data_IF_616866117990
#
_entry.id   IF_616866117990
#
_cell.length_a   1.000
_cell.length_b   1.000
_cell.length_c   1.000
_cell.angle_alpha   90.00
_cell.angle_beta   90.00
_cell.angle_gamma   90.00
#
_symmetry.space_group_name_H-M   'P 1'
#
loop_
_entity.id
_entity.type
_entity.pdbx_description
1 polymer ?
#
# COMPACT_ATOMS: atom_id res chain seq x y z
N UNK A 1 64.33 4.03 -38.75
CA UNK A 1 63.91 5.06 -40.32
C UNK A 1 62.49 5.42 -39.90
N UNK A 2 62.36 7.23 -39.64
CA UNK A 2 62.02 7.92 -39.99
C UNK A 2 60.72 8.13 -40.46
N UNK A 3 59.91 9.13 -39.24
CA UNK A 3 59.57 10.46 -39.93
C UNK A 3 58.62 10.45 -39.87
N UNK A 4 57.62 11.34 -39.65
CA UNK A 4 57.46 12.74 -39.35
C UNK A 4 56.11 13.40 -39.34
N UNK A 5 55.82 14.25 -38.19
CA UNK A 5 55.08 15.24 -38.27
C UNK A 5 54.08 16.50 -39.34
N UNK A 6 53.28 16.76 -38.35
CA UNK A 6 52.40 17.99 -38.66
C UNK A 6 51.31 17.94 -39.54
N UNK A 7 50.51 19.22 -39.30
CA UNK A 7 49.96 19.98 -38.61
C UNK A 7 49.58 21.13 -39.33
N UNK A 8 47.89 21.49 -38.71
CA UNK A 8 47.54 22.99 -38.81
C UNK A 8 46.08 22.54 -39.73
N UNK A 9 45.45 23.67 -39.35
CA UNK A 9 44.92 23.98 -38.96
C UNK A 9 43.97 24.96 -39.36
N UNK A 10 43.24 25.48 -39.51
CA UNK A 10 41.84 26.78 -39.56
C UNK A 10 40.73 27.34 -40.92
N UNK A 11 40.07 27.37 -39.99
CA UNK A 11 38.95 28.65 -40.74
C UNK A 11 37.75 27.59 -41.74
N UNK A 12 36.05 27.80 -40.78
CA UNK A 12 35.46 28.84 -40.56
C UNK A 12 34.01 29.05 -41.95
N UNK A 13 33.64 28.37 -42.15
CA UNK A 13 32.26 29.67 -41.73
C UNK A 13 30.70 29.37 -42.39
N UNK A 14 30.25 29.66 -41.85
CA UNK A 14 28.22 30.07 -41.71
C UNK A 14 27.12 29.33 -42.35
N UNK A 15 26.47 29.24 -41.03
CA UNK A 15 25.09 29.72 -41.43
C UNK A 15 24.36 28.79 -42.46
N UNK A 16 23.01 27.82 -41.71
CA UNK A 16 21.72 28.25 -41.12
C UNK A 16 20.99 27.22 -40.53
N UNK A 17 19.99 27.91 -39.65
CA UNK A 17 19.11 27.12 -38.91
C UNK A 17 17.51 26.63 -39.61
N UNK A 18 16.75 26.20 -39.24
CA UNK A 18 16.67 25.40 -38.21
C UNK A 18 16.28 24.00 -38.13
N UNK A 19 15.66 22.87 -37.30
CA UNK A 19 14.68 21.94 -37.55
C UNK A 19 14.27 21.82 -36.08
N UNK A 20 13.39 22.16 -35.12
CA UNK A 20 13.19 21.26 -33.72
C UNK A 20 12.97 20.20 -33.60
N UNK A 21 13.97 19.46 -33.09
CA UNK A 21 13.90 18.22 -33.13
C UNK A 21 14.01 17.72 -31.37
N UNK A 22 13.08 18.18 -30.75
CA UNK A 22 13.53 17.41 -29.46
C UNK A 22 13.95 15.99 -29.15
N UNK A 23 15.06 16.06 -29.19
CA UNK A 23 15.68 14.64 -28.66
C UNK A 23 15.90 14.99 -27.06
N UNK A 24 14.63 13.98 -26.57
CA UNK A 24 14.61 13.46 -25.13
C UNK A 24 15.68 12.63 -24.66
N UNK A 25 16.58 12.93 -24.83
CA UNK A 25 18.06 12.09 -23.90
C UNK A 25 17.73 11.23 -23.07
N UNK A 26 17.48 9.98 -23.33
CA UNK A 26 17.47 9.35 -22.33
C UNK A 26 18.59 9.22 -20.82
N UNK A 27 18.75 9.99 -20.26
CA UNK A 27 19.86 9.61 -19.70
C UNK A 27 20.13 8.61 -18.99
N UNK A 28 20.76 7.19 -19.26
CA UNK A 28 20.76 5.57 -18.93
C UNK A 28 21.83 6.20 -17.67
N UNK A 29 21.29 5.67 -16.55
CA UNK A 29 22.16 5.29 -15.23
C UNK A 29 23.40 6.17 -15.25
N UNK A 30 23.62 7.67 -15.00
CA UNK A 30 24.74 7.88 -14.22
C UNK A 30 24.87 8.04 -13.16
N UNK A 31 25.80 6.82 -12.44
CA UNK A 31 26.15 6.95 -11.12
C UNK A 31 25.83 8.20 -10.02
N UNK A 32 25.33 7.98 -8.96
CA UNK A 32 24.98 8.84 -7.79
C UNK A 32 26.57 9.49 -7.80
N UNK A 33 26.35 10.78 -8.07
CA UNK A 33 27.89 11.27 -7.51
C UNK A 33 27.63 11.67 -5.90
N UNK A 34 28.55 11.56 -4.92
CA UNK A 34 28.52 11.65 -4.16
C UNK A 34 29.86 12.05 -3.21
N UNK A 35 29.60 13.68 -2.62
CA UNK A 35 30.90 14.14 -2.71
C UNK A 35 30.55 14.15 -0.65
N UNK A 36 32.19 13.64 0.14
CA UNK A 36 32.14 13.45 1.11
C UNK A 36 33.27 14.61 1.83
N UNK A 37 32.72 15.74 3.07
CA UNK A 37 33.66 16.43 3.11
C UNK A 37 33.39 16.13 4.76
N UNK A 38 34.52 16.84 5.44
CA UNK A 38 34.12 16.97 6.54
C UNK A 38 34.54 18.37 7.41
N UNK A 39 33.46 18.15 8.57
CA UNK A 39 32.78 19.67 9.15
C UNK A 39 32.85 19.37 10.37
N UNK A 40 33.95 20.11 10.85
CA UNK A 40 33.74 19.60 12.40
C UNK A 40 34.21 18.11 12.79
N UNK A 41 33.28 18.04 13.85
CA UNK A 41 33.11 16.20 14.39
C UNK A 41 32.39 15.18 13.84
N UNK A 42 31.58 15.86 12.01
CA UNK A 42 30.64 15.16 11.61
C UNK A 42 31.52 15.28 10.14
N UNK A 43 31.00 13.61 9.32
CA UNK A 43 31.23 13.27 8.24
C UNK A 43 29.94 13.91 7.51
N UNK A 44 29.93 14.49 6.60
CA UNK A 44 28.47 15.36 5.57
C UNK A 44 28.84 14.46 4.37
N UNK A 45 27.89 13.81 3.73
CA UNK A 45 27.79 12.77 2.38
C UNK A 45 26.60 14.00 2.00
N UNK A 46 27.20 14.23 0.62
CA UNK A 46 26.46 15.01 -0.26
C UNK A 46 25.94 14.59 -1.76
N UNK A 47 24.61 13.43 -1.91
CA UNK A 47 24.88 12.99 -2.95
C UNK A 47 24.14 14.43 -3.78
N UNK A 48 24.01 13.84 -5.44
CA UNK A 48 23.46 14.73 -6.58
C UNK A 48 22.52 13.81 -7.64
N UNK A 49 21.69 14.27 -7.97
CA UNK A 49 20.96 13.45 -8.34
C UNK A 49 19.49 13.06 -8.84
N UNK A 50 19.27 11.46 -8.49
CA UNK A 50 18.15 10.78 -8.17
C UNK A 50 18.46 9.50 -7.20
N UNK A 51 18.34 9.98 -5.92
CA UNK A 51 18.50 8.27 -5.25
C UNK A 51 17.25 7.26 -5.58
N UNK A 52 17.21 6.17 -6.80
CA UNK A 52 15.67 5.20 -7.46
C UNK A 52 16.62 4.12 -7.60
N UNK A 53 15.84 3.48 -7.94
CA UNK A 53 16.18 1.62 -7.93
C UNK A 53 17.42 1.38 -8.70
N UNK A 54 17.72 2.40 -9.55
CA UNK A 54 19.47 2.31 -10.28
C UNK A 54 20.70 2.39 -9.46
N UNK A 55 19.95 3.54 -8.81
CA UNK A 55 20.99 4.48 -7.94
C UNK A 55 21.40 4.17 -6.66
N UNK A 56 20.22 4.07 -5.73
CA UNK A 56 20.16 3.42 -4.68
C UNK A 56 20.87 1.92 -3.64
N UNK A 57 21.52 1.32 -4.48
CA UNK A 57 22.65 0.49 -4.13
C UNK A 57 23.96 0.81 -3.99
N UNK A 58 24.42 1.74 -4.77
CA UNK A 58 25.75 2.70 -4.59
C UNK A 58 25.54 3.45 -3.68
N UNK A 59 24.44 4.37 -3.34
CA UNK A 59 24.03 5.57 -2.34
C UNK A 59 24.21 4.49 -1.24
N UNK A 60 23.76 3.01 -0.86
CA UNK A 60 23.46 2.74 0.12
C UNK A 60 25.13 2.08 0.29
N UNK A 61 25.97 1.79 -0.40
CA UNK A 61 27.38 0.99 -0.23
C UNK A 61 28.00 2.33 0.24
N UNK A 62 28.16 3.26 -0.34
CA UNK A 62 28.49 4.24 0.18
C UNK A 62 28.00 5.38 1.63
N UNK A 63 27.14 4.78 1.96
CA UNK A 63 26.32 5.26 3.48
C UNK A 63 26.84 4.34 4.10
N UNK A 64 26.16 2.77 4.26
CA UNK A 64 27.50 2.21 5.13
C UNK A 64 28.23 2.07 5.44
N UNK A 65 29.44 2.23 4.62
CA UNK A 65 30.61 2.73 4.65
C UNK A 65 31.30 3.92 5.41
N UNK A 66 30.41 4.93 5.18
CA UNK A 66 30.72 6.38 5.96
C UNK A 66 30.15 5.89 7.88
N UNK A 67 28.54 5.26 7.65
CA UNK A 67 28.26 5.26 9.35
C UNK A 67 29.30 4.03 10.36
N UNK A 68 30.09 2.72 9.28
CA UNK A 68 30.46 1.95 9.91
C UNK A 68 31.96 2.40 10.01
N UNK A 69 32.76 2.79 8.90
CA UNK A 69 34.05 2.93 8.89
C UNK A 69 34.48 4.50 9.75
N UNK A 70 33.78 5.18 9.67
CA UNK A 70 34.49 6.65 10.43
C UNK A 70 34.54 6.77 12.10
N UNK A 71 34.98 7.50 12.84
CA UNK A 71 34.61 8.08 14.11
C UNK A 71 33.76 9.00 14.16
N UNK A 72 33.62 9.79 13.26
CA UNK A 72 32.30 10.57 13.28
C UNK A 72 31.08 10.65 13.15
N UNK A 73 30.03 11.30 13.82
CA UNK A 73 28.34 11.46 13.74
C UNK A 73 28.35 11.72 11.50
N UNK A 74 26.87 11.31 11.02
CA UNK A 74 27.24 11.27 9.59
C UNK A 74 25.78 12.19 9.77
N UNK A 75 26.30 13.05 8.15
CA UNK A 75 25.11 13.81 7.86
C UNK A 75 25.02 13.50 6.54
N UNK A 76 23.78 13.35 6.02
CA UNK A 76 23.33 13.38 4.86
C UNK A 76 22.72 14.90 4.08
N UNK A 77 23.43 15.26 3.28
CA UNK A 77 23.05 16.37 2.69
C UNK A 77 22.07 16.33 1.08
N UNK A 78 20.69 16.88 1.33
CA UNK A 78 20.07 16.28 0.53
C UNK A 78 19.53 17.79 -0.29
N UNK A 79 20.71 18.71 -0.35
CA UNK A 79 20.36 19.61 -1.10
C UNK A 79 20.57 19.08 -2.48
N UNK A 80 21.38 18.66 -3.06
CA UNK A 80 21.69 18.01 -4.49
C UNK A 80 20.95 16.96 -4.98
N UNK A 81 19.65 16.55 -4.34
CA UNK A 81 18.80 14.94 -4.55
C UNK A 81 17.68 16.00 -4.67
N UNK A 82 17.34 15.63 -5.98
CA UNK A 82 16.28 15.79 -7.22
C UNK A 82 14.94 15.07 -6.40
N UNK A 83 15.16 13.75 -6.47
CA UNK A 83 14.12 12.81 -6.41
C UNK A 83 14.61 11.51 -5.15
N UNK A 84 13.85 11.01 -4.34
CA UNK A 84 14.21 9.65 -3.50
C UNK A 84 13.26 8.87 -3.48
N UNK A 85 13.69 7.38 -3.92
CA UNK A 85 12.27 6.02 -4.39
C UNK A 85 12.57 5.54 -2.55
N UNK A 86 11.47 4.42 -2.62
CA UNK A 86 11.58 4.05 -1.37
C UNK A 86 12.57 2.78 -1.17
N UNK A 87 13.45 2.91 -2.34
CA UNK A 87 14.93 2.18 -2.39
C UNK A 87 15.98 2.57 -1.87
N UNK A 88 16.09 4.30 -1.88
CA UNK A 88 16.65 5.21 -1.30
C UNK A 88 16.26 5.55 0.12
N UNK A 89 15.34 5.25 0.41
CA UNK A 89 14.87 5.36 2.00
C UNK A 89 15.02 4.29 2.92
N UNK A 90 15.25 3.31 2.38
CA UNK A 90 15.53 2.13 3.08
C UNK A 90 17.30 1.64 2.73
N UNK A 91 17.72 2.53 1.87
CA UNK A 91 19.30 2.85 2.14
C UNK A 91 19.66 3.69 3.19
N UNK A 92 18.85 4.78 3.97
CA UNK A 92 18.84 5.26 4.81
C UNK A 92 18.72 4.96 6.31
N UNK A 93 17.27 4.06 5.86
CA UNK A 93 16.66 3.26 6.93
C UNK A 93 18.11 1.73 7.52
N UNK A 94 18.73 1.49 6.76
CA UNK A 94 19.35 0.11 6.82
C UNK A 94 21.31 0.77 7.59
N UNK A 95 21.51 2.33 7.35
CA UNK A 95 22.75 2.91 7.78
C UNK A 95 22.69 3.21 9.35
N UNK A 96 20.71 3.55 9.28
CA UNK A 96 20.57 3.98 10.78
C UNK A 96 20.91 3.11 11.87
N UNK A 97 19.99 2.05 11.54
CA UNK A 97 20.03 0.27 11.87
C UNK A 97 21.53 -0.01 12.00
N UNK A 98 22.32 0.28 11.72
CA UNK A 98 23.93 -0.54 11.27
C UNK A 98 24.57 0.78 11.56
N UNK A 99 24.83 1.41 11.99
CA UNK A 99 25.29 2.35 12.72
C UNK A 99 25.91 2.07 14.31
N UNK A 100 27.14 1.86 14.68
CA UNK A 100 27.60 2.10 15.74
C UNK A 100 26.29 2.49 17.05
N UNK A 101 25.73 2.29 18.22
CA UNK A 101 24.83 3.06 19.28
C UNK A 101 25.23 4.61 19.51
N UNK A 102 26.55 4.86 19.71
CA UNK A 102 27.68 5.97 19.86
C UNK A 102 27.43 7.31 18.71
N UNK A 103 26.73 6.45 18.06
CA UNK A 103 26.93 7.38 16.54
C UNK A 103 25.66 7.52 16.01
N UNK A 104 25.78 9.02 15.81
CA UNK A 104 24.02 9.32 15.11
C UNK A 104 24.38 9.93 13.40
N UNK A 105 22.59 9.37 12.88
CA UNK A 105 22.85 10.00 11.25
C UNK A 105 22.01 10.19 11.34
N UNK A 106 21.56 11.72 10.67
CA UNK A 106 20.64 12.80 9.98
C UNK A 106 20.75 12.97 8.82
N UNK A 107 19.80 13.52 8.25
CA UNK A 107 19.35 13.95 6.96
C UNK A 107 19.08 15.59 6.76
N UNK A 108 19.55 16.40 5.82
CA UNK A 108 19.87 17.63 6.14
C UNK A 108 19.44 18.39 4.53
N UNK A 109 19.28 19.80 4.59
CA UNK A 109 18.90 20.32 3.32
C UNK A 109 17.94 19.54 2.32
N UNK A 110 16.80 19.15 2.61
CA UNK A 110 15.88 18.26 1.98
C UNK A 110 14.96 19.94 1.19
N UNK A 111 15.20 19.44 -0.82
CA UNK A 111 14.35 19.81 -1.44
C UNK A 111 12.93 19.84 -0.97
N UNK A 112 12.01 20.57 -1.45
CA UNK A 112 10.49 20.54 -1.87
C UNK A 112 9.99 19.24 -1.62
N UNK A 113 10.50 18.39 -3.21
CA UNK A 113 10.18 17.06 -3.28
C UNK A 113 10.55 16.35 -2.76
N UNK A 114 11.90 16.37 -2.43
CA UNK A 114 12.27 15.38 -1.01
C UNK A 114 11.89 15.40 0.11
N UNK A 115 11.47 16.45 0.65
CA UNK A 115 11.24 17.19 1.70
C UNK A 115 9.71 16.31 2.08
N UNK A 116 8.56 16.32 0.54
CA UNK A 116 7.70 15.93 0.89
C UNK A 116 7.02 14.43 0.89
N UNK A 117 8.42 13.66 0.29
CA UNK A 117 8.62 12.66 0.09
C UNK A 117 8.72 11.87 1.65
N UNK A 118 9.65 12.93 2.33
CA UNK A 118 10.01 12.29 3.87
C UNK A 118 8.98 12.20 4.26
N UNK A 119 8.12 13.62 4.63
CA UNK A 119 6.40 13.67 5.23
C UNK A 119 5.63 12.65 4.68
N UNK A 120 5.15 12.63 3.80
CA UNK A 120 4.52 11.00 2.90
C UNK A 120 4.70 9.61 3.18
N UNK A 121 5.90 9.86 3.18
CA UNK A 121 6.08 8.15 4.01
C UNK A 121 6.53 8.70 5.43
N UNK A 122 6.18 9.37 5.88
CA UNK A 122 6.92 9.47 7.53
C UNK A 122 8.26 9.41 8.11
N UNK A 123 9.09 9.58 6.98
CA UNK A 123 10.50 9.15 7.37
C UNK A 123 11.49 9.62 8.41
N UNK A 124 10.87 10.98 8.28
CA UNK A 124 11.27 11.59 9.46
C UNK A 124 11.51 11.42 10.90
N UNK A 125 10.34 10.28 11.39
CA UNK A 125 10.46 9.71 12.48
C UNK A 125 11.41 8.62 12.45
N UNK A 126 11.80 8.12 11.54
CA UNK A 126 13.02 7.10 11.33
C UNK A 126 14.49 7.44 11.47
N UNK A 127 14.44 8.83 10.61
CA UNK A 127 16.00 9.71 10.25
C UNK A 127 15.63 11.19 10.75
N UNK A 128 16.51 11.81 12.04
CA UNK A 128 16.22 13.27 12.42
C UNK A 128 16.41 14.33 10.85
N UNK A 129 15.74 14.80 10.65
CA UNK A 129 15.95 16.01 9.58
C UNK A 129 15.72 17.37 10.09
N UNK A 130 16.94 17.78 9.37
CA UNK A 130 17.52 19.27 9.60
C UNK A 130 17.39 20.40 8.80
N UNK A 131 17.18 21.67 8.64
CA UNK A 131 17.18 22.29 8.16
C UNK A 131 18.17 22.91 7.21
N UNK A 132 19.59 22.96 8.25
CA UNK A 132 20.99 23.22 7.31
C UNK A 132 22.06 22.22 8.29
N UNK A 133 23.07 21.57 7.52
CA UNK A 133 24.13 20.54 8.24
C UNK A 133 24.51 21.39 9.63
N UNK A 134 24.61 22.85 9.38
CA UNK A 134 25.09 23.15 10.84
C UNK A 134 23.71 23.03 11.95
N UNK A 135 22.78 23.28 11.95
CA UNK A 135 21.87 23.03 12.70
C UNK A 135 21.80 21.27 13.28
N UNK A 136 21.77 20.67 11.80
CA UNK A 136 22.12 18.62 12.88
C UNK A 136 23.44 18.70 13.75
N UNK A 137 24.49 19.53 13.60
CA UNK A 137 26.02 19.72 13.96
C UNK A 137 25.17 20.43 15.38
N UNK A 138 24.77 21.59 15.81
CA UNK A 138 24.46 22.28 17.22
C UNK A 138 23.09 21.26 17.54
N UNK A 139 22.47 20.50 17.18
CA UNK A 139 21.67 19.76 18.02
C UNK A 139 22.11 18.97 18.67
N UNK A 140 23.20 18.14 17.70
CA UNK A 140 24.14 17.13 18.58
C UNK A 140 24.75 17.53 19.94
N UNK A 141 24.80 18.60 20.33
CA UNK A 141 25.72 19.08 21.78
C UNK A 141 24.73 19.40 22.27
N UNK A 142 23.26 19.05 22.39
CA UNK A 142 22.40 19.28 23.83
C UNK A 142 21.41 17.49 23.25
N UNK A 143 21.04 16.94 25.04
CA UNK A 143 20.40 15.59 25.52
C UNK A 143 19.29 15.59 24.68
N UNK A 144 18.19 14.49 24.43
CA UNK A 144 17.35 13.75 23.38
C UNK A 144 16.18 13.56 24.17
N UNK A 145 15.35 13.67 23.33
CA UNK A 145 13.93 13.66 23.82
C UNK A 145 13.01 12.71 22.43
N UNK A 146 11.95 12.18 22.99
CA UNK A 146 11.08 10.99 22.84
C UNK A 146 9.87 11.40 22.20
N UNK A 147 9.54 10.64 21.15
CA UNK A 147 7.85 10.05 20.69
C UNK A 147 7.34 10.21 19.67
N UNK A 148 6.32 9.49 19.21
CA UNK A 148 5.06 8.77 18.80
C UNK A 148 4.83 9.12 17.27
N UNK A 149 3.78 7.62 17.34
CA UNK A 149 3.57 6.93 15.85
C UNK A 149 1.57 7.42 15.30
N UNK A 150 1.77 7.13 13.85
CA UNK A 150 0.52 6.00 13.11
C UNK A 150 -0.21 6.25 12.39
N UNK A 151 -1.42 5.78 11.58
CA UNK A 151 -2.06 4.56 11.03
C UNK A 151 -2.52 5.01 9.52
N UNK A 152 -2.85 4.11 8.65
CA UNK A 152 -3.83 3.57 7.89
C UNK A 152 -4.85 3.53 6.85
N UNK A 153 -5.34 3.05 5.75
CA UNK A 153 -6.04 2.49 4.90
C UNK A 153 -7.35 2.08 3.93
N UNK A 154 -7.66 1.96 2.36
CA UNK A 154 -8.80 0.49 1.72
C UNK A 154 -9.94 1.23 0.81
N UNK A 155 -10.21 0.79 -0.19
CA UNK A 155 -10.23 -0.24 -1.27
C UNK A 155 -11.51 -0.37 -1.95
N UNK A 156 -12.21 -0.40 -3.38
CA UNK A 156 -13.08 -1.09 -3.98
C UNK A 156 -13.95 -0.92 -5.73
N UNK A 157 -14.60 -1.70 -6.13
CA UNK A 157 -14.87 -2.38 -7.48
C UNK A 157 -16.00 -1.84 -8.58
N UNK A 158 -16.45 -2.78 -9.46
CA UNK A 158 -16.47 -2.84 -10.89
C UNK A 158 -17.72 -3.40 -12.12
N UNK A 159 -17.68 -3.19 -13.07
CA UNK A 159 -18.87 -3.44 -13.88
C UNK A 159 -18.80 -3.86 -15.15
N UNK A 160 -19.55 -4.53 -15.66
CA UNK A 160 -20.69 -5.50 -15.71
C UNK A 160 -19.36 -6.55 -14.63
N UNK A 161 -18.27 -6.10 -14.35
CA UNK A 161 -17.53 -6.87 -13.21
C UNK A 161 -17.24 -5.71 -12.01
N UNK A 162 -17.66 -6.13 -10.77
CA UNK A 162 -17.77 -4.95 -9.54
C UNK A 162 -17.34 -5.56 -8.83
N UNK A 163 -16.97 -5.12 -7.81
CA UNK A 163 -16.28 -5.15 -6.45
C UNK A 163 -16.77 -4.36 -5.22
N UNK A 164 -16.99 -5.15 -4.16
CA UNK A 164 -17.90 -4.52 -2.87
C UNK A 164 -16.98 -4.86 -1.69
N UNK A 165 -16.97 -4.00 -0.84
CA UNK A 165 -16.01 -4.34 0.29
C UNK A 165 -17.17 -4.52 1.62
N UNK A 166 -16.82 -5.73 2.19
CA UNK A 166 -17.72 -5.47 3.66
C UNK A 166 -16.76 -5.38 4.58
N UNK A 167 -15.39 -5.68 4.52
CA UNK A 167 -14.31 -5.40 5.70
C UNK A 167 -13.07 -5.03 5.39
N UNK A 168 -12.58 -4.00 5.65
CA UNK A 168 -11.70 -3.32 5.31
C UNK A 168 -10.20 -2.84 6.27
N UNK A 169 -10.60 -3.53 7.50
CA UNK A 169 -9.38 -3.79 8.61
C UNK A 169 -8.71 -4.45 8.49
N UNK A 170 -7.19 -4.22 8.92
CA UNK A 170 -6.01 -5.56 9.42
C UNK A 170 -6.29 -5.89 10.73
N UNK A 171 -5.58 -7.01 10.93
CA UNK A 171 -5.14 -7.36 12.30
C UNK A 171 -6.79 -7.81 13.02
N UNK A 172 -7.40 -7.00 13.69
CA UNK A 172 -8.57 -6.58 14.39
C UNK A 172 -9.83 -5.94 13.53
N UNK A 173 -11.00 -6.13 14.52
CA UNK A 173 -11.98 -5.20 14.05
C UNK A 173 -11.94 -3.83 14.99
N UNK A 174 -12.36 -2.84 14.35
CA UNK A 174 -11.80 -1.08 14.38
C UNK A 174 -13.05 -0.70 14.63
N UNK A 175 -14.49 -0.60 15.57
CA UNK A 175 -15.50 -0.35 15.95
C UNK A 175 -14.99 1.36 16.15
N UNK A 176 -16.46 2.41 15.91
CA UNK A 176 -16.33 3.47 16.00
C UNK A 176 -16.82 3.61 17.39
N UNK A 177 -16.06 4.38 18.36
CA UNK A 177 -15.72 4.56 19.43
C UNK A 177 -17.11 5.83 19.78
N UNK A 178 -17.88 6.08 20.69
CA UNK A 178 -18.35 6.81 21.16
C UNK A 178 -17.90 8.16 20.96
N UNK A 179 -16.78 8.54 21.25
CA UNK A 179 -16.40 9.81 21.51
C UNK A 179 -15.78 10.01 19.94
N UNK A 180 -15.75 9.58 19.01
CA UNK A 180 -15.37 9.52 17.96
C UNK A 180 -16.91 10.04 16.98
N UNK A 181 -17.83 9.33 17.17
CA UNK A 181 -19.23 9.55 16.79
C UNK A 181 -19.50 11.14 17.35
N UNK A 182 -19.07 11.74 18.57
CA UNK A 182 -19.61 12.70 18.95
C UNK A 182 -18.39 13.90 18.39
N UNK A 183 -17.56 13.80 17.95
CA UNK A 183 -16.65 14.48 17.46
C UNK A 183 -17.18 14.48 15.97
N UNK A 184 -17.66 13.36 15.40
CA UNK A 184 -17.89 13.96 13.76
C UNK A 184 -19.51 14.82 13.31
N UNK A 185 -19.98 14.29 14.72
CA UNK A 185 -21.27 15.81 15.28
C UNK A 185 -21.00 16.97 15.10
N UNK A 186 -19.81 16.83 16.00
CA UNK A 186 -19.55 18.51 16.15
C UNK A 186 -18.65 18.93 15.10
N UNK A 187 -18.26 18.26 14.76
CA UNK A 187 -17.78 18.62 13.26
C UNK A 187 -18.40 19.35 12.29
N UNK A 188 -19.55 18.29 12.18
CA UNK A 188 -20.32 18.89 10.90
C UNK A 188 -20.82 19.87 11.38
N UNK A 189 -21.92 19.57 12.84
CA UNK A 189 -22.51 21.20 13.59
C UNK A 189 -21.29 22.62 13.00
N UNK A 190 -20.31 22.27 13.39
CA UNK A 190 -19.26 23.24 13.31
C UNK A 190 -19.07 24.10 11.35
N UNK A 191 -19.28 23.02 10.68
CA UNK A 191 -19.02 23.43 9.78
C UNK A 191 -20.37 23.97 8.86
N UNK A 192 -21.42 23.39 9.04
CA UNK A 192 -22.81 23.99 9.32
C UNK A 192 -23.61 25.47 9.16
N UNK A 193 -22.49 26.06 10.11
CA UNK A 193 -22.42 27.63 10.30
C UNK A 193 -22.75 28.35 9.30
N UNK A 194 -24.03 29.32 9.07
CA UNK A 194 -24.48 30.22 8.24
C UNK A 194 -24.31 29.70 7.14
N UNK A 195 -24.66 27.98 6.71
CA UNK A 195 -25.58 27.62 5.68
C UNK A 195 -26.95 27.50 5.46
N UNK A 196 -27.65 27.46 4.79
CA UNK A 196 -28.74 27.72 4.56
C UNK A 196 -29.18 25.91 4.66
N UNK A 197 -29.29 25.54 5.53
CA UNK A 197 -29.53 24.02 5.34
C UNK A 197 -31.58 23.81 5.81
N UNK A 198 -32.26 24.47 5.10
CA UNK A 198 -33.61 24.80 5.47
C UNK A 198 -34.76 23.27 4.87
N UNK A 199 -34.07 22.37 4.04
CA UNK A 199 -34.39 21.02 3.25
C UNK A 199 -33.65 20.03 3.35
N UNK A 200 -34.15 18.80 3.18
CA UNK A 200 -33.56 17.35 3.79
C UNK A 200 -32.31 18.00 2.60
N UNK A 201 -32.77 17.70 1.23
CA UNK A 201 -32.01 18.22 -0.14
C UNK A 201 -30.48 19.13 -0.07
N UNK A 202 -30.97 20.15 0.41
CA UNK A 202 -29.86 20.73 0.82
C UNK A 202 -28.90 20.57 1.85
N UNK A 203 -29.54 19.86 3.02
CA UNK A 203 -28.61 19.23 4.09
C UNK A 203 -27.84 17.78 3.46
N UNK A 204 -28.44 17.17 2.48
CA UNK A 204 -27.60 16.03 1.91
C UNK A 204 -26.53 16.55 1.35
N UNK A 205 -26.51 18.01 -0.01
CA UNK A 205 -25.97 18.06 -0.65
C UNK A 205 -24.84 19.04 -0.12
N UNK A 206 -24.93 19.37 0.82
CA UNK A 206 -23.86 19.64 2.07
C UNK A 206 -23.32 19.05 2.86
N UNK A 207 -23.99 17.69 2.95
CA UNK A 207 -22.68 16.71 3.67
C UNK A 207 -22.51 16.18 2.52
N UNK A 208 -22.63 15.36 1.48
CA UNK A 208 -21.78 14.92 0.67
C UNK A 208 -20.56 16.07 -0.28
N UNK A 209 -20.78 17.41 -0.51
CA UNK A 209 -20.22 18.36 -0.69
C UNK A 209 -19.13 19.38 0.21
N UNK A 210 -19.71 19.36 1.17
CA UNK A 210 -18.89 20.14 2.20
C UNK A 210 -17.88 19.49 3.34
N UNK A 211 -18.42 18.37 3.51
CA UNK A 211 -17.90 17.64 4.57
C UNK A 211 -16.81 16.77 4.19
N UNK A 212 -15.73 16.17 4.91
CA UNK A 212 -14.79 15.46 4.57
C UNK A 212 -15.25 14.61 4.71
N UNK A 213 -14.62 13.07 4.13
CA UNK A 213 -15.28 11.56 4.47
C UNK A 213 -15.24 11.53 5.81
N UNK A 214 -13.75 11.51 6.42
CA UNK A 214 -13.57 11.66 8.18
C UNK A 214 -14.93 11.90 8.88
N UNK A 215 -15.86 12.76 8.40
CA UNK A 215 -16.76 13.39 9.36
C UNK A 215 -17.78 13.09 8.72
N UNK A 216 -18.32 13.11 7.17
CA UNK A 216 -19.83 12.64 7.11
C UNK A 216 -19.82 10.89 6.62
N UNK A 217 -18.65 10.52 6.77
CA UNK A 217 -18.67 8.81 7.01
C UNK A 217 -17.94 8.04 7.73
N UNK A 218 -17.30 6.71 7.12
CA UNK A 218 -16.36 6.23 8.03
C UNK A 218 -15.86 5.14 7.28
N UNK A 219 -14.35 4.88 7.44
CA UNK A 219 -14.03 3.75 6.48
C UNK A 219 -14.03 2.38 6.42
N UNK A 220 -14.75 2.42 8.30
CA UNK A 220 -15.56 1.05 8.53
C UNK A 220 -14.26 0.39 9.85
N UNK A 221 -15.39 -0.36 9.74
CA UNK A 221 -14.14 -1.31 11.31
C UNK A 221 -14.48 -3.22 10.92
N UNK A 222 -14.80 -3.61 10.04
CA UNK A 222 -15.06 -5.09 9.34
C UNK A 222 -13.49 -5.65 9.43
N UNK A 223 -12.75 -6.60 9.38
CA UNK A 223 -11.76 -7.07 8.83
C UNK A 223 -12.24 -7.46 7.38
N UNK A 224 -11.03 -8.43 7.06
CA UNK A 224 -11.08 -8.63 5.69
C UNK A 224 -12.16 -9.24 4.32
N UNK A 225 -12.91 -8.78 3.80
CA UNK A 225 -14.20 -9.44 3.24
C UNK A 225 -14.33 -9.10 2.11
N UNK A 226 -13.98 -9.14 0.78
CA UNK A 226 -14.36 -8.32 -0.62
C UNK A 226 -14.97 -9.05 -1.58
N UNK A 227 -16.27 -8.90 -2.00
CA UNK A 227 -17.08 -9.65 -2.80
C UNK A 227 -16.43 -9.22 -4.52
N UNK A 228 -16.37 -9.96 -5.34
CA UNK A 228 -16.32 -9.65 -6.93
C UNK A 228 -17.71 -10.30 -7.07
N UNK A 229 -17.92 -9.10 -7.84
CA UNK A 229 -19.47 -9.12 -8.46
C UNK A 229 -19.35 -9.33 -9.93
N UNK A 230 -19.86 -10.77 -10.41
CA UNK A 230 -19.78 -11.22 -11.63
C UNK A 230 -20.86 -10.86 -12.43
N UNK A 231 -22.21 -10.45 -11.91
CA UNK A 231 -23.25 -10.38 -12.42
C UNK A 231 -24.03 -11.57 -12.79
N UNK A 232 -23.17 -13.10 -12.49
CA UNK A 232 -23.80 -14.26 -12.92
C UNK A 232 -24.45 -14.57 -11.21
N UNK A 233 -25.03 -15.98 -11.43
CA UNK A 233 -25.77 -16.29 -10.15
C UNK A 233 -24.66 -17.00 -8.94
N UNK A 234 -23.50 -17.27 -9.57
CA UNK A 234 -22.74 -17.65 -7.77
C UNK A 234 -22.18 -16.30 -7.46
N UNK A 235 -21.70 -16.37 -6.58
CA UNK A 235 -20.77 -15.20 -5.00
C UNK A 235 -19.75 -15.65 -5.68
N UNK A 236 -18.65 -14.60 -5.53
CA UNK A 236 -17.21 -14.81 -5.69
C UNK A 236 -16.87 -13.76 -4.38
N UNK A 237 -15.86 -14.24 -3.29
CA UNK A 237 -15.51 -13.30 -2.26
C UNK A 237 -13.96 -13.69 -2.03
N UNK A 238 -13.41 -12.79 -1.43
CA UNK A 238 -12.10 -13.37 -0.96
C UNK A 238 -11.86 -12.83 0.40
N UNK A 239 -11.71 -13.95 1.11
CA UNK A 239 -11.51 -13.44 2.60
C UNK A 239 -12.99 -13.80 3.65
N UNK A 240 -12.66 -14.42 4.48
CA UNK A 240 -13.41 -14.53 5.63
C UNK A 240 -14.11 -13.71 7.06
N UNK A 241 -13.51 -12.43 6.35
CA UNK A 241 -13.16 -11.54 8.24
C UNK A 241 -14.29 -11.17 8.46
N UNK A 242 -14.72 -9.91 9.38
CA UNK A 242 -15.90 -10.17 10.06
C UNK A 242 -16.75 -9.40 8.85
N UNK A 243 -16.62 -9.06 8.21
CA UNK A 243 -17.49 -7.87 6.69
C UNK A 243 -18.45 -9.24 6.33
N UNK A 244 -17.83 -10.66 5.88
CA UNK A 244 -18.73 -11.75 5.84
C UNK A 244 -19.99 -11.81 6.03
N UNK A 245 -20.50 -11.41 7.49
CA UNK A 245 -21.18 -11.32 8.11
C UNK A 245 -22.58 -10.49 7.74
N UNK A 246 -21.97 -9.09 7.37
CA UNK A 246 -23.16 -8.57 6.75
C UNK A 246 -23.11 -8.59 4.97
N UNK A 247 -22.06 -9.26 4.55
CA UNK A 247 -22.51 -9.92 3.26
C UNK A 247 -23.82 -10.91 3.22
N UNK A 248 -23.42 -11.79 4.20
CA UNK A 248 -24.72 -12.99 4.55
C UNK A 248 -25.88 -12.53 4.67
N UNK A 249 -25.63 -11.53 5.01
CA UNK A 249 -27.38 -10.55 5.75
C UNK A 249 -27.61 -9.92 4.72
N UNK A 250 -27.26 -9.65 3.70
CA UNK A 250 -27.45 -8.60 2.84
C UNK A 250 -28.00 -9.84 1.61
N UNK A 251 -27.41 -11.22 1.70
CA UNK A 251 -27.99 -11.73 0.45
C UNK A 251 -29.18 -12.29 0.80
N UNK A 252 -29.42 -13.24 2.49
CA UNK A 252 -30.47 -13.05 2.92
C UNK A 252 -31.70 -12.24 3.43
N UNK A 253 -31.47 -10.87 3.05
CA UNK A 253 -32.26 -10.10 2.45
C UNK A 253 -33.12 -9.66 1.54
N UNK A 254 -32.09 -9.64 0.18
CA UNK A 254 -32.46 -9.58 -0.66
C UNK A 254 -33.31 -10.79 -1.62
N UNK A 255 -32.31 -12.30 -1.08
CA UNK A 255 -33.29 -13.22 -1.84
C UNK A 255 -34.05 -13.96 -0.53
N UNK A 256 -34.40 -14.21 0.36
CA UNK A 256 -34.35 -14.34 1.34
C UNK A 256 -33.74 -16.19 1.84
N UNK A 257 -34.32 -17.14 3.02
CA UNK A 257 -33.77 -17.93 3.30
C UNK A 257 -33.85 -19.32 2.35
N UNK A 258 -35.14 -18.87 1.38
CA UNK A 258 -35.29 -20.09 0.81
C UNK A 258 -34.62 -20.31 -0.59
N UNK A 259 -34.15 -20.00 -1.24
CA UNK A 259 -33.49 -19.47 -2.53
C UNK A 259 -32.13 -19.89 -2.00
N UNK A 260 -31.41 -20.98 -2.67
CA UNK A 260 -30.19 -21.72 -2.89
C UNK A 260 -28.80 -20.86 -3.70
N UNK A 261 -27.77 -20.69 -2.89
CA UNK A 261 -26.59 -19.91 -3.47
C UNK A 261 -25.53 -21.15 -3.43
N UNK A 262 -24.23 -20.83 -4.55
CA UNK A 262 -23.26 -21.00 -4.50
C UNK A 262 -22.21 -20.00 -4.01
N UNK A 263 -21.44 -20.13 -3.36
CA UNK A 263 -20.41 -18.82 -2.37
C UNK A 263 -19.65 -19.93 -2.90
N UNK A 264 -18.34 -19.11 -4.07
CA UNK A 264 -17.00 -19.44 -4.32
C UNK A 264 -15.74 -18.57 -3.40
N UNK A 265 -14.79 -18.79 -2.45
CA UNK A 265 -14.55 -18.44 -1.63
C UNK A 265 -13.05 -18.56 -1.49
N UNK A 266 -12.17 -17.24 -1.92
CA UNK A 266 -10.88 -17.86 -1.90
C UNK A 266 -10.26 -17.09 -1.12
N UNK A 267 -9.65 -17.83 0.31
CA UNK A 267 -8.88 -17.33 0.94
C UNK A 267 -7.33 -17.43 0.49
N UNK A 268 -7.34 -16.24 1.36
CA UNK A 268 -5.61 -15.34 0.95
C UNK A 268 -4.61 -16.01 1.88
N UNK A 269 -5.10 -16.56 3.55
CA UNK A 269 -4.28 -17.10 4.33
C UNK A 269 -5.52 -17.57 5.62
N UNK A 270 -4.93 -18.15 6.74
CA UNK A 270 -5.70 -18.31 7.81
C UNK A 270 -5.22 -17.64 8.96
N UNK A 271 -5.35 -16.82 8.71
CA UNK A 271 -5.10 -15.66 10.05
C UNK A 271 -6.05 -15.35 10.39
N UNK A 272 -6.54 -15.24 11.68
CA UNK A 272 -8.10 -14.19 12.28
C UNK A 272 -9.04 -13.42 12.02
N UNK A 273 -8.45 -12.42 11.29
CA UNK A 273 -9.09 -11.15 10.77
C UNK A 273 -9.19 -11.72 8.95
N UNK A 274 -9.07 -12.56 8.55
CA UNK A 274 -9.21 -13.54 7.62
C UNK A 274 -10.38 -14.10 7.09
N UNK A 275 -10.47 -15.13 8.31
CA UNK A 275 -11.35 -16.09 8.63
C UNK A 275 -12.33 -15.92 9.86
N UNK A 276 -11.83 -15.09 11.05
CA UNK A 276 -12.92 -15.09 12.01
C UNK A 276 -14.33 -14.76 12.25
N UNK A 277 -14.68 -14.30 10.44
CA UNK A 277 -16.23 -13.70 10.37
C UNK A 277 -16.95 -15.04 10.15
N UNK A 278 -16.48 -16.33 9.61
CA UNK A 278 -17.00 -17.84 9.05
C UNK A 278 -17.65 -17.89 10.11
N UNK A 279 -17.68 -18.28 11.13
CA UNK A 279 -18.88 -18.77 12.23
C UNK A 279 -20.05 -17.81 12.27
N UNK A 280 -20.06 -16.84 11.92
CA UNK A 280 -21.23 -15.42 11.67
C UNK A 280 -22.07 -15.69 10.58
N UNK A 281 -21.33 -16.82 9.31
CA UNK A 281 -21.61 -16.07 7.74
C UNK A 281 -22.87 -17.11 8.10
N UNK A 282 -24.13 -16.77 7.99
CA UNK A 282 -25.66 -17.15 8.19
C UNK A 282 -26.01 -18.28 7.09
N UNK A 283 -25.58 -17.98 5.44
CA UNK A 283 -25.52 -18.89 4.84
C UNK A 283 -25.05 -20.37 4.77
N UNK A 284 -24.57 -19.94 5.27
CA UNK A 284 -23.18 -21.56 5.97
C UNK A 284 -24.32 -22.57 6.88
N UNK A 285 -25.31 -22.02 7.39
CA UNK A 285 -26.02 -22.79 8.07
C UNK A 285 -27.91 -22.87 7.36
N UNK A 286 -26.96 -22.74 6.12
CA UNK A 286 -29.17 -22.60 5.44
C UNK A 286 -28.50 -24.79 4.77
N UNK A 287 -29.20 -25.51 5.13
CA UNK A 287 -29.17 -26.09 4.24
C UNK A 287 -29.56 -26.23 2.39
N UNK A 288 -28.79 -26.70 1.66
CA UNK A 288 -28.84 -26.39 0.21
C UNK A 288 -28.05 -25.92 -0.39
N UNK A 289 -27.47 -24.74 0.06
CA UNK A 289 -26.78 -23.50 -0.03
C UNK A 289 -24.81 -24.80 -0.49
N UNK A 290 -24.13 -24.56 -1.11
CA UNK A 290 -22.83 -24.80 -1.85
C UNK A 290 -22.12 -23.58 -1.17
N UNK A 291 -20.94 -23.88 -0.50
CA UNK A 291 -19.23 -23.23 -0.24
C UNK A 291 -18.13 -23.20 -0.58
N UNK A 292 -18.01 -23.57 -1.57
CA UNK A 292 -16.31 -23.65 -2.30
C UNK A 292 -15.05 -23.07 -1.87
N UNK A 293 -14.23 -23.58 -0.91
CA UNK A 293 -13.25 -22.55 -0.19
C UNK A 293 -12.24 -22.98 -1.12
N UNK A 294 -11.38 -21.72 -2.05
CA UNK A 294 -10.22 -22.01 -2.68
C UNK A 294 -9.46 -21.31 -1.82
N UNK A 295 -7.86 -21.55 -2.13
CA UNK A 295 -6.59 -21.44 -1.54
C UNK A 295 -5.79 -22.20 -1.27
N UNK A 296 -4.50 -21.76 -1.29
CA UNK A 296 -3.13 -22.85 -1.87
C UNK A 296 -2.20 -23.71 -0.36
N UNK A 297 -3.13 -23.13 0.68
CA UNK A 297 -2.28 -23.95 1.47
C UNK A 297 -2.97 -25.35 1.96
N UNK A 298 -2.50 -26.25 2.55
CA UNK A 298 -3.02 -27.81 2.81
C UNK A 298 -4.00 -27.59 4.02
N UNK A 299 -3.72 -26.35 4.76
CA UNK A 299 -3.99 -26.16 6.15
C UNK A 299 -5.65 -25.43 6.66
N UNK A 300 -6.71 -25.12 5.11
CA UNK A 300 -7.38 -24.18 5.25
C UNK A 300 -8.54 -24.88 6.16
N UNK A 301 -8.87 -26.00 5.88
CA UNK A 301 -9.47 -26.92 6.11
C UNK A 301 -9.47 -27.16 7.72
N UNK A 302 -8.64 -27.74 8.10
CA UNK A 302 -7.93 -27.92 9.92
C UNK A 302 -8.51 -26.41 10.32
N UNK A 303 -8.12 -25.50 9.76
CA UNK A 303 -7.98 -24.03 10.49
C UNK A 303 -9.72 -23.63 10.57
N UNK A 304 -10.52 -23.67 9.63
CA UNK A 304 -11.62 -23.61 9.77
C UNK A 304 -12.44 -24.73 10.69
N UNK A 305 -12.05 -25.80 10.57
CA UNK A 305 -12.75 -26.98 11.82
C UNK A 305 -12.60 -26.72 12.86
N UNK A 306 -11.11 -26.06 13.33
CA UNK A 306 -10.42 -25.76 14.23
C UNK A 306 -11.28 -24.56 15.20
N UNK A 307 -11.52 -23.48 14.42
CA UNK A 307 -12.06 -22.19 14.92
C UNK A 307 -13.57 -22.53 15.01
N UNK A 308 -14.53 -23.62 14.31
CA UNK A 308 -15.50 -23.62 14.56
C UNK A 308 -15.85 -25.24 15.14
N UNK A 309 -15.68 -25.11 16.42
CA UNK A 309 -15.46 -26.48 16.88
C UNK A 309 -15.07 -25.97 18.77
N UNK A 310 -15.95 -26.70 19.74
CA UNK A 310 -15.58 -26.23 20.99
C UNK A 310 -14.01 -26.96 21.21
N UNK A 311 -13.53 -25.93 22.21
CA UNK A 311 -14.11 -24.68 23.16
C UNK A 311 -14.50 -23.53 22.86
N UNK A 312 -13.72 -23.42 21.16
CA UNK A 312 -13.57 -22.07 21.01
C UNK A 312 -14.97 -21.46 19.85
N UNK A 313 -15.79 -22.45 19.48
CA UNK A 313 -17.34 -21.79 18.77
C UNK A 313 -17.95 -22.82 19.90
N UNK A 314 -19.58 -22.10 19.97
CA UNK A 314 -20.47 -23.47 20.24
C UNK A 314 -21.31 -24.85 18.85
N UNK A 315 -21.40 -24.17 17.98
CA UNK A 315 -21.86 -25.07 16.86
C UNK A 315 -20.73 -25.65 16.18
N UNK A 316 -20.43 -27.46 16.36
CA UNK A 316 -19.34 -27.75 15.27
C UNK A 316 -19.41 -27.71 14.57
N UNK A 317 -18.25 -27.54 13.06
CA UNK A 317 -17.98 -27.40 11.64
C UNK A 317 -19.10 -28.51 10.77
N UNK A 318 -19.19 -29.60 11.30
CA UNK A 318 -19.88 -30.72 11.11
C UNK A 318 -21.93 -30.21 11.14
N UNK A 319 -22.14 -29.78 12.07
CA UNK A 319 -23.77 -29.18 12.01
C UNK A 319 -23.98 -28.30 10.97
N UNK A 320 -23.19 -27.39 10.68
CA UNK A 320 -23.60 -26.56 9.43
C UNK A 320 -24.48 -27.17 8.07
N UNK A 321 -25.59 -26.44 7.97
CA UNK A 321 -26.30 -26.87 7.08
C UNK A 321 -26.13 -27.15 5.64
N UNK A 322 -25.08 -26.85 4.97
CA UNK A 322 -24.21 -26.33 3.81
C UNK A 322 -23.80 -27.01 3.38
N UNK A 323 -23.38 -27.33 2.31
CA UNK A 323 -22.47 -28.51 1.61
C UNK A 323 -21.38 -27.33 1.21
N UNK A 324 -19.97 -27.93 2.41
CA UNK A 324 -18.67 -27.49 2.18
C UNK A 324 -17.19 -27.97 1.55
N UNK A 325 -17.17 -27.79 0.50
CA UNK A 325 -15.69 -27.92 -0.20
C UNK A 325 -14.67 -27.27 -0.24
N UNK A 326 -13.60 -27.66 -0.25
CA UNK A 326 -12.21 -27.47 0.25
C UNK A 326 -11.40 -27.88 -0.93
N UNK A 327 -11.13 -26.76 -1.63
CA UNK A 327 -10.46 -26.65 -2.90
C UNK A 327 -9.44 -26.31 -3.16
N UNK A 328 -7.93 -27.10 -3.04
CA UNK A 328 -6.29 -26.77 -3.22
C UNK A 328 -5.80 -26.08 -4.97
N UNK A 329 -5.42 -24.80 -4.79
CA UNK A 329 -4.58 -24.09 -5.86
C UNK A 329 -3.54 -24.30 -5.83
N UNK A 330 -3.13 -24.49 -6.99
CA UNK A 330 -1.65 -24.13 -7.50
C UNK A 330 -1.00 -22.62 -7.89
N UNK A 331 -0.31 -21.84 -6.96
CA UNK A 331 0.17 -20.94 -7.04
C UNK A 331 0.63 -20.70 -8.79
N UNK A 332 0.92 -19.73 -9.52
CA UNK A 332 1.06 -19.41 -11.09
C UNK A 332 -0.05 -20.27 -12.21
N UNK A 333 -0.71 -21.13 -11.31
CA UNK A 333 -1.55 -21.76 -12.69
C UNK A 333 -2.87 -21.43 -12.60
N UNK A 334 -3.21 -20.73 -13.61
CA UNK A 334 -4.79 -20.41 -14.03
C UNK A 334 -6.20 -21.46 -14.21
N UNK A 335 -7.04 -20.71 -13.71
CA UNK A 335 -8.26 -21.72 -13.19
C UNK A 335 -9.32 -21.09 -13.64
N UNK A 336 -10.63 -21.73 -14.17
CA UNK A 336 -11.91 -21.32 -14.79
C UNK A 336 -12.52 -21.34 -13.22
N UNK A 337 -13.45 -20.60 -12.85
CA UNK A 337 -14.30 -20.28 -11.67
C UNK A 337 -15.22 -19.48 -12.07
N UNK A 338 -16.62 -19.70 -11.40
CA UNK A 338 -17.29 -18.65 -11.45
C UNK A 338 -17.40 -17.57 -12.77
N UNK A 339 -16.95 -18.12 -14.17
CA UNK A 339 -16.72 -17.21 -15.04
C UNK A 339 -15.82 -16.53 -15.01
N UNK A 340 -14.98 -16.90 -13.98
CA UNK A 340 -13.59 -15.81 -13.91
C UNK A 340 -12.03 -16.64 -14.33
N UNK A 341 -11.19 -16.04 -14.98
CA UNK A 341 -10.06 -17.01 -15.17
C UNK A 341 -9.17 -16.27 -13.99
N UNK A 342 -8.58 -17.60 -12.78
CA UNK A 342 -8.17 -16.99 -11.44
C UNK A 342 -6.64 -17.59 -11.38
N UNK A 343 -5.93 -17.14 -11.42
CA UNK A 343 -4.78 -17.45 -11.22
C UNK A 343 -3.93 -16.76 -9.42
N UNK A 344 -3.38 -17.15 -8.47
CA UNK A 344 -2.70 -17.35 -7.55
C UNK A 344 -1.14 -16.64 -7.31
N UNK A 345 -0.94 -16.05 -6.55
CA UNK A 345 0.66 -15.81 -6.55
C UNK A 345 1.09 -16.28 -4.95
N UNK A 346 1.98 -16.49 -4.99
CA UNK A 346 2.74 -16.46 -3.09
C UNK A 346 3.36 -15.48 -2.74
N UNK A 347 2.86 -14.86 -1.63
CA UNK A 347 3.43 -13.27 -0.93
C UNK A 347 4.14 -13.73 0.08
N UNK A 348 4.81 -12.58 0.39
CA UNK A 348 5.49 -12.52 1.54
C UNK A 348 5.29 -12.06 2.94
N UNK A 349 4.37 -13.16 3.68
CA UNK A 349 3.82 -13.08 4.71
C UNK A 349 4.26 -13.92 5.94
N UNK A 350 4.18 -13.45 6.81
CA UNK A 350 4.48 -14.65 8.52
C UNK A 350 3.27 -15.95 7.93
N UNK A 351 3.49 -17.31 7.82
CA UNK A 351 3.23 -18.02 7.59
C UNK A 351 2.34 -18.93 6.33
N UNK A 352 2.59 -17.35 5.39
CA UNK A 352 2.53 -17.63 4.09
C UNK A 352 1.15 -16.87 3.92
N UNK A 353 0.92 -16.07 2.46
CA UNK A 353 -0.23 -15.61 1.84
C UNK A 353 -0.33 -15.62 0.70
N UNK A 354 -1.42 -15.70 0.10
CA UNK A 354 -1.68 -15.65 -1.65
C UNK A 354 -2.71 -14.83 -1.99
N UNK A 355 -1.68 -13.94 -2.94
CA UNK A 355 -2.77 -12.69 -3.71
C UNK A 355 -3.26 -13.81 -5.16
N UNK A 356 -4.85 -12.90 -5.69
CA UNK A 356 -5.59 -13.92 -6.34
C UNK A 356 -5.65 -12.75 -7.46
N UNK A 357 -5.45 -12.67 -9.15
CA UNK A 357 -5.67 -11.91 -9.95
C UNK A 357 -6.91 -12.55 -10.68
N UNK A 358 -8.15 -11.79 -10.68
CA UNK A 358 -9.47 -11.95 -11.43
C UNK A 358 -9.34 -11.79 -12.56
N UNK A 359 -9.78 -12.07 -13.77
CA UNK A 359 -9.93 -11.74 -14.85
C UNK A 359 -10.97 -12.34 -15.89
N UNK A 360 -11.65 -10.72 -16.44
CA UNK A 360 -12.43 -11.94 -17.40
C UNK A 360 -12.77 -10.63 -18.55
N UNK A 361 -13.45 -10.56 -20.05
CA UNK A 361 -13.88 -9.74 -20.82
C UNK A 361 -12.75 -8.65 -20.84
N UNK A 362 -11.41 -9.04 -21.06
CA UNK A 362 -10.11 -7.80 -21.32
C UNK A 362 -9.90 -6.80 -19.72
N UNK A 363 -10.86 -7.21 -18.57
CA UNK A 363 -10.95 -6.97 -17.44
C UNK A 363 -10.58 -7.41 -16.41
N UNK A 364 -9.31 -6.87 -15.55
CA UNK A 364 -8.80 -7.61 -14.37
C UNK A 364 -8.67 -6.83 -12.82
N UNK A 365 -9.15 -7.65 -11.72
CA UNK A 365 -8.94 -7.71 -10.57
C UNK A 365 -7.76 -8.07 -9.34
N UNK A 366 -6.88 -7.50 -8.76
CA UNK A 366 -5.87 -8.06 -8.38
C UNK A 366 -6.41 -8.13 -6.31
N UNK A 367 -6.27 -9.18 -6.00
CA UNK A 367 -6.79 -8.66 -4.60
C UNK A 367 -5.37 -9.54 -4.27
N UNK A 368 -4.37 -8.20 -3.31
CA UNK A 368 -3.09 -8.83 -2.58
C UNK A 368 -2.84 -8.04 -1.35
N UNK A 369 -3.73 -8.91 -0.57
CA UNK A 369 -3.44 -8.19 0.65
C UNK A 369 -2.40 -9.16 1.68
N UNK A 370 -2.11 -8.65 2.96
CA UNK A 370 -0.83 -9.38 3.73
C UNK A 370 0.08 -9.96 2.43
N UNK A 371 1.19 -8.54 2.69
CA UNK A 371 2.16 -8.50 1.87
C UNK A 371 3.48 -7.54 1.78
N UNK A 372 4.51 -8.23 2.27
CA UNK A 372 5.42 -7.02 2.47
C UNK A 372 6.85 -7.48 1.48
N UNK A 373 6.49 -6.63 0.58
CA UNK A 373 6.99 -6.04 -1.14
C UNK A 373 8.71 -5.31 -0.41
N UNK A 374 9.68 -6.56 -0.16
CA UNK A 374 11.11 -6.35 -0.53
C UNK A 374 11.49 -5.53 -2.05
N UNK A 375 11.96 -5.27 -2.44
CA UNK A 375 12.85 -5.05 -3.79
C UNK A 375 13.70 -4.47 -3.75
N UNK A 376 14.60 -4.51 -4.76
CA UNK A 376 16.12 -3.85 -5.41
C UNK A 376 15.84 -3.01 -6.71
N UNK A 377 14.95 -3.49 -7.27
CA UNK A 377 14.60 -3.39 -8.81
C UNK A 377 12.75 -3.30 -8.72
N UNK A 378 12.25 -2.47 -9.51
CA UNK A 378 11.19 -2.76 -9.90
C UNK A 378 10.80 -2.95 -11.53
N UNK A 379 11.71 -3.68 -12.36
CA UNK A 379 11.73 -4.14 -13.60
C UNK A 379 11.00 -5.17 -14.00
N UNK A 380 10.86 -5.56 -15.20
CA UNK A 380 9.65 -6.60 -15.27
C UNK A 380 10.80 -8.13 -14.39
N UNK A 381 11.58 -8.16 -13.83
CA UNK A 381 12.33 -9.35 -13.14
C UNK A 381 11.68 -9.24 -11.69
N UNK A 382 10.73 -8.38 -10.83
CA UNK A 382 10.27 -8.54 -9.77
C UNK A 382 8.45 -9.34 -10.35
N UNK A 383 8.47 -10.43 -9.37
CA UNK A 383 7.13 -11.12 -10.22
C UNK A 383 5.77 -10.57 -9.88
N UNK A 384 5.71 -9.57 -9.04
CA UNK A 384 4.40 -8.89 -8.76
C UNK A 384 3.98 -7.79 -9.92
N UNK A 385 5.64 -6.90 -10.28
CA UNK A 385 5.18 -6.05 -11.45
C UNK A 385 4.28 -6.84 -12.80
N UNK A 386 4.79 -7.75 -13.15
CA UNK A 386 4.16 -9.06 -13.59
C UNK A 386 2.74 -9.43 -13.55
N UNK A 387 2.23 -9.64 -12.60
CA UNK A 387 1.38 -10.23 -11.81
C UNK A 387 0.00 -9.33 -11.93
N UNK A 388 0.50 -8.30 -11.55
CA UNK A 388 -0.18 -6.65 -11.57
C UNK A 388 -0.47 -5.93 -12.80
N UNK A 389 0.55 -6.30 -13.45
CA UNK A 389 0.76 -5.48 -14.57
C UNK A 389 -0.94 -5.55 -15.41
N UNK A 390 -1.29 -3.95 -15.93
CA UNK A 390 -2.69 -3.65 -16.50
C UNK A 390 -3.64 -4.22 -15.87
N UNK A 391 -3.71 -3.91 -14.50
CA UNK A 391 -4.79 -4.20 -13.68
C UNK A 391 -5.54 -3.59 -13.94
N UNK A 392 -7.30 -3.33 -13.68
CA UNK A 392 -8.14 -2.11 -13.73
C UNK A 392 -7.94 -1.91 -12.26
N UNK A 393 -7.78 -3.01 -11.40
CA UNK A 393 -8.33 -2.94 -10.06
C UNK A 393 -6.86 -3.29 -9.39
N UNK A 394 -6.02 -3.18 -8.62
CA UNK A 394 -5.07 -3.29 -7.72
C UNK A 394 -5.74 -3.31 -5.98
N UNK A 395 -6.36 -4.69 -5.26
CA UNK A 395 -6.88 -4.25 -3.88
C UNK A 395 -4.75 -4.54 -3.38
N UNK A 396 -4.36 -3.38 -2.43
CA UNK A 396 -3.36 -3.68 -2.20
C UNK A 396 -3.03 -3.55 -0.69
N UNK A 397 -2.50 -3.81 -0.23
CA UNK A 397 -2.05 -3.67 1.54
C UNK A 397 -0.97 -2.82 1.54
N UNK A 398 -1.94 -1.82 2.19
CA UNK A 398 -0.97 -0.89 2.23
C UNK A 398 -0.39 -0.28 4.02
N UNK A 399 -0.80 -1.02 4.88
CA UNK A 399 -0.88 -0.94 6.22
C UNK A 399 -0.08 -0.05 7.18
N UNK A 400 1.36 0.38 6.65
CA UNK A 400 1.93 1.16 7.33
C UNK A 400 1.96 2.49 6.49
N UNK A 401 2.90 3.48 7.40
CA UNK A 401 3.83 4.68 6.54
C UNK A 401 5.28 3.64 6.18
N UNK A 402 5.58 4.19 5.21
CA UNK A 402 7.38 3.37 5.21
C UNK A 402 8.14 3.55 5.91
N UNK A 403 8.04 4.81 6.93
CA UNK A 403 8.53 5.02 8.27
C UNK A 403 8.70 3.71 9.29
N UNK A 404 7.32 3.17 9.68
CA UNK A 404 6.96 2.29 10.39
C UNK A 404 7.13 0.55 9.75
N UNK A 405 7.19 0.68 8.75
CA UNK A 405 7.22 -0.78 7.39
C UNK A 405 8.53 -1.16 7.55
N UNK A 406 9.47 -0.07 7.93
CA UNK A 406 11.22 -0.46 8.02
C UNK A 406 11.51 -0.23 9.50
N UNK A 407 11.07 0.54 10.11
CA UNK A 407 11.79 0.53 11.26
C UNK A 407 10.87 -0.30 12.59
N UNK A 408 9.92 -0.19 12.77
CA UNK A 408 9.23 -1.06 13.99
C UNK A 408 8.10 -2.10 13.71
N UNK A 409 7.78 -2.31 12.22
CA UNK A 409 7.22 -3.39 11.63
C UNK A 409 7.81 -4.30 10.53
N UNK A 410 9.29 -4.31 10.45
CA UNK A 410 9.85 -4.84 9.66
C UNK A 410 9.37 -6.69 9.84
N UNK A 411 9.37 -7.31 8.77
CA UNK A 411 9.29 -8.41 8.90
C UNK A 411 7.85 -9.20 9.23
N UNK A 412 6.79 -8.00 9.66
CA UNK A 412 5.33 -8.08 10.40
C UNK A 412 4.67 -8.97 9.25
N UNK A 413 5.29 -8.53 7.57
CA UNK A 413 4.50 -9.23 6.25
C UNK A 413 3.34 -8.24 6.16
N UNK A 414 3.59 -7.02 6.06
CA UNK A 414 2.73 -6.05 5.72
C UNK A 414 3.78 -4.62 4.81
N UNK A 415 3.34 -4.27 3.77
CA UNK A 415 3.94 -3.00 2.70
C UNK A 415 3.23 -1.38 3.30
N UNK A 416 4.00 -0.55 2.99
CA UNK A 416 3.80 0.90 3.05
C UNK A 416 2.69 1.35 1.64
N UNK A 417 1.94 2.61 1.87
CA UNK A 417 1.64 3.07 0.91
C UNK A 417 2.31 3.38 -0.35
N UNK A 418 3.89 4.22 0.58
CA UNK A 418 4.81 4.40 -0.79
C UNK A 418 5.20 3.12 -1.67
N UNK A 419 5.27 1.92 -1.30
CA UNK A 419 4.93 0.81 -2.00
C UNK A 419 4.36 0.42 -2.59
N UNK A 420 2.69 0.35 -2.34
CA UNK A 420 2.28 0.51 -3.09
C UNK A 420 1.92 1.47 -4.65
N UNK A 421 1.93 2.51 -4.07
CA UNK A 421 2.06 3.64 -5.46
C UNK A 421 3.25 3.05 -6.71
N UNK A 422 4.76 2.40 -6.20
CA UNK A 422 5.78 2.39 -6.86
C UNK A 422 5.34 1.38 -7.73
N UNK A 423 4.87 0.36 -7.04
CA UNK A 423 4.55 -1.08 -7.66
C UNK A 423 3.14 -0.66 -8.65
N UNK A 424 2.34 -0.49 -7.77
CA UNK A 424 1.48 -0.18 -9.25
C UNK A 424 1.64 1.13 -10.58
N UNK A 425 2.67 1.83 -10.38
CA UNK A 425 2.95 2.95 -11.45
C UNK A 425 3.54 1.44 -12.01
N UNK A 426 4.83 0.99 -11.61
CA UNK A 426 5.73 -0.24 -12.57
C UNK A 426 4.73 -0.87 -13.25
N UNK A 427 3.69 -1.53 -12.50
CA UNK A 427 2.86 -2.69 -13.58
C UNK A 427 1.46 -1.40 -14.13
N UNK A 428 1.59 -0.29 -14.61
CA UNK A 428 0.91 0.11 -15.19
C UNK A 428 -0.74 0.16 -14.61
N UNK A 429 -1.00 -0.24 -13.22
CA UNK A 429 -2.02 -0.53 -12.96
C UNK A 429 -3.21 1.19 -13.14
N UNK A 430 -4.21 0.89 -13.65
CA UNK A 430 -5.16 1.94 -13.62
C UNK A 430 -5.85 2.52 -12.01
N UNK A 431 -6.05 1.59 -11.27
CA UNK A 431 -6.52 2.04 -9.74
C UNK A 431 -5.89 1.27 -8.97
N UNK A 432 -5.35 2.48 -8.17
CA UNK A 432 -4.41 1.35 -6.71
C UNK A 432 -5.54 2.03 -5.49
N UNK A 433 -5.69 0.61 -5.23
CA UNK A 433 -6.97 0.91 -3.88
C UNK A 433 -6.21 0.27 -2.42
N UNK A 434 -6.00 1.18 -1.56
CA UNK A 434 -5.34 1.00 -0.35
C UNK A 434 -6.33 0.20 0.56
N UNK A 435 -5.97 -1.06 1.05
CA UNK A 435 -6.55 -1.99 2.10
C UNK A 435 -5.90 -2.01 2.97
N UNK A 436 -6.37 -2.90 4.10
CA UNK A 436 -5.98 -3.58 4.81
C UNK A 436 -5.66 -2.36 5.99
N UNK A 437 -6.45 -1.80 6.24
CA UNK A 437 -6.00 -0.83 7.55
C UNK A 437 -5.39 -1.54 9.34
N UNK A 438 -4.72 -0.14 9.49
CA UNK A 438 -4.45 -0.82 10.73
C UNK A 438 -5.68 -0.21 11.84
N UNK A 439 -5.62 -1.12 12.72
CA UNK A 439 -6.98 -1.02 13.57
C UNK A 439 -6.79 0.45 14.35
N UNK A 440 -5.43 1.05 14.83
CA UNK A 440 -5.40 2.23 15.50
C UNK A 440 -5.49 3.10 14.81
N UNK A 441 -6.20 3.06 13.42
CA UNK A 441 -6.51 4.28 12.56
C UNK A 441 -7.91 5.00 12.74
N UNK A 442 -7.91 6.13 13.08
CA UNK A 442 -9.31 6.62 13.04
C UNK A 442 -9.19 7.41 11.63
N UNK A 443 -10.58 7.34 11.29
CA UNK A 443 -11.02 7.64 9.45
C UNK A 443 -10.25 8.98 9.47
N UNK A 444 -9.95 10.28 10.04
CA UNK A 444 -8.73 11.29 10.05
C UNK A 444 -7.71 10.86 9.43
N UNK A 445 -6.94 10.21 10.37
CA UNK A 445 -5.45 9.43 10.29
C UNK A 445 -5.35 8.82 8.63
N UNK A 446 -6.53 8.30 8.47
CA UNK A 446 -6.96 7.13 7.23
C UNK A 446 -7.13 8.37 6.15
N UNK A 447 -7.71 9.14 6.09
CA UNK A 447 -8.16 10.43 4.83
C UNK A 447 -6.66 11.43 4.95
N UNK A 448 -6.31 11.24 5.80
CA UNK A 448 -4.67 12.14 5.56
C UNK A 448 -3.65 11.14 5.15
N UNK A 449 -3.38 9.72 5.39
CA UNK A 449 -2.81 9.05 4.08
C UNK A 449 -3.24 9.08 3.06
N UNK A 450 -4.38 8.45 2.94
CA UNK A 450 -5.00 8.73 1.35
C UNK A 450 -4.35 10.09 0.74
N UNK A 451 -4.99 11.45 1.18
CA UNK A 451 -4.07 12.75 1.00
C UNK A 451 -2.42 12.36 -0.14
N UNK A 452 -1.99 12.31 1.33
CA UNK A 452 0.02 11.67 1.23
C UNK A 452 0.10 11.10 0.02
N UNK A 453 -1.04 9.92 0.00
CA UNK A 453 -0.52 9.29 -1.34
C UNK A 453 -1.00 9.30 -2.58
N UNK A 454 -1.96 10.49 -2.78
CA UNK A 454 -2.03 10.33 -3.75
C UNK A 454 -1.29 12.04 -4.10
N UNK A 455 -0.42 12.49 -3.13
CA UNK A 455 0.53 13.52 -3.70
C UNK A 455 1.39 12.93 -4.15
N UNK A 456 1.96 11.53 -3.15
CA UNK A 456 3.37 10.07 -3.36
C UNK A 456 3.21 10.60 -4.98
N UNK A 457 1.62 9.73 -5.61
CA UNK A 457 1.95 9.33 -7.03
C UNK A 457 1.86 10.46 -7.93
N UNK A 458 1.23 11.46 -7.65
CA UNK A 458 1.86 12.92 -8.49
C UNK A 458 3.32 13.11 -8.67
N UNK A 459 4.16 13.39 -7.37
CA UNK A 459 5.53 13.94 -7.20
C UNK A 459 6.34 12.29 -7.79
N UNK A 460 6.20 10.96 -8.01
CA UNK A 460 6.58 10.03 -8.38
C UNK A 460 6.64 9.30 -9.75
N UNK A 461 5.33 9.74 -10.22
CA UNK A 461 4.80 10.05 -11.47
C UNK A 461 5.52 9.40 -12.57
N UNK A 462 6.12 8.62 -13.38
CA UNK A 462 6.64 8.63 -14.49
C UNK A 462 6.17 8.54 -16.26
N UNK A 463 4.79 8.66 -15.85
CA UNK A 463 4.08 8.99 -17.29
C UNK A 463 2.39 8.59 -17.03
N UNK A 464 2.49 6.82 -16.72
CA UNK A 464 1.11 6.64 -16.47
C UNK A 464 0.77 7.28 -14.80
N UNK A 465 -0.67 7.93 -14.93
CA UNK A 465 -1.10 8.17 -14.20
C UNK A 465 -2.18 6.89 -13.54
N UNK A 466 -1.55 6.48 -11.84
CA UNK A 466 -2.59 5.80 -11.51
C UNK A 466 -3.85 6.36 -10.40
N UNK A 467 -4.98 6.35 -10.16
CA UNK A 467 -5.79 6.60 -9.55
C UNK A 467 -6.01 6.21 -8.42
N UNK A 468 -5.48 6.50 -7.65
CA UNK A 468 -5.33 5.87 -6.03
C UNK A 468 -6.96 6.17 -5.30
N UNK A 469 -7.37 5.09 -4.60
CA UNK A 469 -8.50 4.85 -4.25
C UNK A 469 -8.20 4.67 -2.76
N UNK A 470 -8.84 5.07 -1.86
CA UNK A 470 -9.23 4.55 0.09
C UNK A 470 -10.92 3.41 0.06
N UNK A 471 -10.41 2.80 0.32
CA UNK A 471 -11.47 1.38 1.10
C UNK A 471 -12.34 2.60 2.20
N UNK A 472 -13.41 1.48 1.99
CA UNK A 472 -14.41 2.05 3.15
C UNK A 472 -15.55 0.61 3.79
N UNK A 473 -15.86 0.40 4.36
CA UNK A 473 -17.27 -0.82 4.15
C UNK A 473 -18.38 -0.59 3.35
N UNK A 474 -18.45 -1.04 2.68
CA UNK A 474 -19.86 -0.55 1.84
C UNK A 474 -19.30 0.14 0.01
N UNK A 475 -18.28 0.51 0.40
CA UNK A 475 -17.93 1.12 -1.55
C UNK A 475 -18.21 0.01 -2.05
N UNK A 476 -18.49 0.82 -3.55
CA UNK A 476 -18.71 -0.23 -4.52
C UNK A 476 -17.94 0.75 -6.12
N UNK A 477 -17.32 -0.15 -6.71
CA UNK A 477 -16.50 0.80 -8.13
C UNK A 477 -16.94 -0.20 -9.07
N UNK A 478 -16.34 0.80 -10.44
CA UNK A 478 -17.04 0.09 -11.59
C UNK A 478 -16.18 -0.54 -12.46
N UNK A 479 -15.43 -1.50 -13.00
CA UNK A 479 -14.36 -1.85 -14.11
C UNK A 479 -14.67 -0.91 -15.45
#
# INVERSE_FOLDING_TARGET
>A
MSSGRRSRAVLASRCQTPEDGVRVLLRQGLPVDIDERRQANILVLAPVGRIDNLTSAEFQTRLLAAVTSNSADVVVDLSGVEYISSAGLRALMTASRQKPKERRLAVACLRTVVREIFTISRFSHVVPVFATVEEASTAWQAPPRADAAVPDAQAEPAGPLRVRFWGTRGSLPAPLRERAVRAKIRDALLAARGQALETEQAIEAFIDSKLPFSVRGTFGGNTSCVEIITGGDEYVICDLGTGVREFGNRVLREHGPGRKHCFNVFLSHPHWDHIMGFPFFAPAYIPGNRIRIYGCHDVLSEALHTQHSAPWFPVDFRELGSTIEFVTLEPDRTYEIAGLSVTAIRQFHTGQSYGYRFSRGGKSIVYSTDCEHKYSSLDGSYPFVAFYRNADVLIFDAMYSLGDSVSVKEDWGHSSNVVAVELAQAAQVRRLVLFHHEPAYDDRMIEEVVAETIRFEEISRPGHKVEVISAYDGLELEL
#
